data_IF_613883527804
#
_entry.id   IF_613883527804
#
_cell.length_a   1.000
_cell.length_b   1.000
_cell.length_c   1.000
_cell.angle_alpha   90.00
_cell.angle_beta   90.00
_cell.angle_gamma   90.00
#
_symmetry.space_group_name_H-M   'P 1'
#
loop_
_entity.id
_entity.type
_entity.pdbx_description
1 polymer ?
#
# COMPACT_ATOMS: atom_id res chain seq x y z
N UNK A 1 -11.23 1.65 12.83
CA UNK A 1 -11.80 0.79 11.65
C UNK A 1 -12.61 2.26 10.66
N UNK A 2 -11.63 2.12 9.69
CA UNK A 2 -11.37 3.00 8.62
C UNK A 2 -11.48 2.93 7.33
N UNK A 3 -11.97 2.96 6.25
CA UNK A 3 -11.71 2.27 5.16
C UNK A 3 -11.60 3.94 4.17
N UNK A 4 -10.33 3.96 3.25
CA UNK A 4 -10.25 5.09 2.30
C UNK A 4 -10.29 4.47 1.12
N UNK A 5 -11.03 4.71 -0.19
CA UNK A 5 -10.83 4.33 -1.16
C UNK A 5 -10.61 5.31 -2.68
N UNK A 6 -9.30 5.51 -2.83
CA UNK A 6 -8.71 6.57 -3.52
C UNK A 6 -8.16 6.88 -4.54
N UNK A 7 -7.63 7.44 -5.87
CA UNK A 7 -6.42 7.08 -7.12
C UNK A 7 -5.62 7.73 -5.79
N UNK A 8 -4.14 7.02 -6.73
CA UNK A 8 -3.04 7.29 -6.59
C UNK A 8 -2.69 8.65 -5.99
N UNK A 9 -2.92 9.53 -6.92
CA UNK A 9 -2.74 11.38 -7.03
C UNK A 9 -3.48 11.89 -6.34
N UNK A 10 -4.45 11.54 -4.84
CA UNK A 10 -5.05 11.25 -4.11
C UNK A 10 -4.66 10.95 -2.27
N UNK A 11 -3.68 10.01 -2.82
CA UNK A 11 -2.77 9.44 -1.45
C UNK A 11 -1.90 10.79 -0.82
N UNK A 12 -2.15 10.40 0.17
CA UNK A 12 -0.83 11.64 1.18
C UNK A 12 0.88 10.58 0.96
N UNK A 13 1.77 10.98 1.43
CA UNK A 13 3.01 10.36 1.26
C UNK A 13 2.87 9.01 2.50
N UNK A 14 1.68 10.06 3.70
CA UNK A 14 1.85 8.80 4.78
C UNK A 14 1.24 7.89 4.28
N UNK A 15 0.29 7.66 3.93
CA UNK A 15 -0.82 6.55 3.32
C UNK A 15 -0.01 5.38 2.16
N UNK A 16 0.77 6.38 1.42
CA UNK A 16 1.50 5.73 0.31
C UNK A 16 2.76 4.82 0.97
N UNK A 17 3.60 5.59 2.08
CA UNK A 17 4.43 5.11 2.70
C UNK A 17 3.92 3.68 3.59
N UNK A 18 2.38 3.51 3.85
CA UNK A 18 2.01 2.82 4.34
C UNK A 18 2.39 1.10 4.18
N UNK A 19 1.25 1.58 2.78
CA UNK A 19 1.17 0.88 1.37
C UNK A 19 2.07 0.50 1.11
N UNK A 20 3.12 0.84 0.67
CA UNK A 20 4.34 0.37 0.33
C UNK A 20 4.77 -0.46 1.33
N UNK A 21 4.94 0.00 2.64
CA UNK A 21 5.93 -0.77 3.39
C UNK A 21 4.80 -2.15 3.68
N UNK A 22 3.45 -1.98 3.75
CA UNK A 22 2.94 -3.44 4.16
C UNK A 22 2.86 -4.57 2.80
N UNK A 23 3.24 -4.28 1.53
CA UNK A 23 3.56 -4.76 0.78
C UNK A 23 4.74 -5.55 0.69
N UNK A 24 5.61 -4.88 0.86
CA UNK A 24 7.30 -5.28 1.20
C UNK A 24 7.21 -6.07 2.22
N UNK A 25 6.76 -5.75 3.26
CA UNK A 25 6.61 -7.02 4.45
C UNK A 25 6.00 -8.45 3.82
N UNK A 26 5.29 -7.93 3.15
CA UNK A 26 4.13 -9.47 2.72
C UNK A 26 4.85 -9.99 0.94
N UNK A 27 4.84 -9.59 0.41
CA UNK A 27 4.91 -10.13 -0.48
C UNK A 27 6.53 -10.41 -0.98
N UNK A 28 7.30 -9.31 -0.38
CA UNK A 28 9.22 -9.59 -0.49
C UNK A 28 9.70 -10.30 0.79
N UNK A 29 9.33 -9.65 2.04
CA UNK A 29 9.82 -10.12 3.58
C UNK A 29 9.42 -11.75 3.48
N UNK A 30 8.28 -11.91 4.19
CA UNK A 30 7.33 -13.13 4.70
C UNK A 30 7.47 -14.17 3.67
N UNK A 31 6.98 -13.72 2.42
CA UNK A 31 7.41 -14.58 0.85
C UNK A 31 8.76 -15.13 0.05
N UNK A 32 9.44 -14.28 0.86
CA UNK A 32 11.28 -14.07 0.32
C UNK A 32 10.90 -14.47 -1.26
N UNK A 33 10.57 -13.36 -1.65
CA UNK A 33 10.30 -13.28 -3.00
C UNK A 33 10.57 -11.92 -3.33
N UNK A 34 11.80 -11.91 -4.21
CA UNK A 34 12.45 -11.09 -4.90
C UNK A 34 11.73 -10.41 -6.12
N UNK A 35 10.75 -9.92 -6.05
CA UNK A 35 9.90 -9.23 -7.34
C UNK A 35 10.14 -7.91 -7.50
N UNK A 36 9.71 -7.19 -8.80
CA UNK A 36 9.41 -5.76 -8.43
C UNK A 36 7.81 -5.43 -8.54
N UNK A 37 7.55 -5.09 -7.05
CA UNK A 37 6.83 -4.93 -6.46
C UNK A 37 6.38 -3.49 -6.92
N UNK A 38 7.08 -2.49 -6.68
CA UNK A 38 6.94 -1.19 -7.62
C UNK A 38 7.08 -0.79 -9.07
N UNK A 39 6.44 -1.68 -9.66
CA UNK A 39 6.49 -1.79 -10.78
C UNK A 39 5.98 -0.48 -12.35
N UNK A 40 5.05 0.48 -11.36
CA UNK A 40 4.49 1.28 -12.18
C UNK A 40 3.31 1.15 -12.11
N UNK A 41 2.36 0.62 -11.61
CA UNK A 41 1.03 0.49 -11.88
C UNK A 41 0.54 1.32 -10.93
N UNK A 42 1.31 1.58 -9.77
CA UNK A 42 0.51 2.06 -8.83
C UNK A 42 -0.21 3.52 -8.98
N UNK A 43 0.28 4.73 -9.71
CA UNK A 43 0.01 5.64 -10.53
C UNK A 43 -1.09 5.43 -11.12
N UNK A 44 -1.65 4.36 -11.75
CA UNK A 44 -3.04 4.74 -12.41
C UNK A 44 -3.88 3.34 -11.54
N UNK A 45 -3.60 3.01 -10.51
CA UNK A 45 -4.44 2.31 -9.56
C UNK A 45 -5.35 3.54 -8.66
N UNK A 46 -6.52 2.58 -7.99
CA UNK A 46 -7.43 2.85 -7.00
C UNK A 46 -7.10 2.42 -5.96
N UNK A 47 -6.77 2.49 -5.21
CA UNK A 47 -5.83 1.91 -3.44
C UNK A 47 -7.06 2.07 -2.72
N UNK A 48 -7.37 1.06 -2.44
CA UNK A 48 -7.96 0.09 -0.97
C UNK A 48 -7.74 0.06 0.31
N UNK A 49 -7.74 1.27 1.30
CA UNK A 49 -6.49 0.59 2.46
C UNK A 49 -7.70 0.90 3.47
N UNK A 50 -7.62 -0.20 4.56
CA UNK A 50 -8.19 -0.65 5.65
C UNK A 50 -7.39 -0.37 6.96
N UNK A 51 -7.65 0.31 7.48
CA UNK A 51 -6.97 1.01 8.88
C UNK A 51 -7.81 0.67 10.08
N UNK A 52 -7.13 0.49 11.02
CA UNK A 52 -7.38 -0.05 12.16
C UNK A 52 -6.83 0.60 13.25
N UNK A 53 -7.49 1.96 13.85
CA UNK A 53 -6.82 2.76 14.56
C UNK A 53 -5.63 3.59 13.21
N UNK A 54 -4.38 3.79 13.89
CA UNK A 54 -3.75 4.59 13.28
C UNK A 54 -2.54 3.18 12.20
N UNK A 55 -3.19 2.68 11.80
CA UNK A 55 -2.13 0.95 11.63
C UNK A 55 -3.03 0.72 10.18
N UNK A 56 -2.18 0.62 8.88
CA UNK A 56 -2.61 -0.14 7.90
C UNK A 56 -2.75 -1.83 8.10
N UNK A 57 -3.97 -2.53 8.28
CA UNK A 57 -4.13 -3.70 8.54
C UNK A 57 -4.68 -4.51 7.34
#
# INVERSE_FOLDING_TARGET
MEIIYKPFSELSSSELEDVLRLRQNVFIIEQNCFYEDIDGFDEKANHLLFYEGNKLA
#
